data_IF_590548713752
#
_entry.id   IF_590548713752
#
_cell.length_a   1.000
_cell.length_b   1.000
_cell.length_c   1.000
_cell.angle_alpha   90.00
_cell.angle_beta   90.00
_cell.angle_gamma   90.00
#
_symmetry.space_group_name_H-M   'P 1'
#
loop_
_entity.id
_entity.type
_entity.pdbx_description
1 polymer ?
#
# COMPACT_ATOMS: atom_id res chain seq x y z
N UNK A 1 -2.79 -10.57 -22.95
CA UNK A 1 -1.67 -10.93 -21.74
C UNK A 1 -0.77 -9.76 -21.13
N UNK A 2 -1.83 -8.57 -20.81
CA UNK A 2 -1.23 -7.26 -20.63
C UNK A 2 -1.97 -7.22 -19.48
N UNK A 3 -3.63 -7.47 -18.54
CA UNK A 3 -4.31 -6.99 -17.18
C UNK A 3 -3.50 -7.66 -16.14
N UNK A 4 -2.40 -8.13 -16.00
CA UNK A 4 -2.03 -8.15 -14.73
C UNK A 4 -1.22 -7.47 -13.91
N UNK A 5 -0.28 -6.20 -15.51
CA UNK A 5 1.04 -5.30 -14.61
C UNK A 5 0.11 -3.88 -14.59
N UNK A 6 -1.19 -3.79 -15.01
CA UNK A 6 -1.77 -2.60 -14.64
C UNK A 6 -2.43 -2.42 -13.30
N UNK A 7 -2.93 -3.76 -13.39
CA UNK A 7 -3.32 -4.05 -11.83
C UNK A 7 -2.07 -3.79 -10.54
N UNK A 8 -0.91 -4.35 -10.98
CA UNK A 8 0.50 -4.64 -9.70
C UNK A 8 0.42 -2.93 -9.99
N UNK A 9 0.21 -1.97 -11.04
CA UNK A 9 0.93 -0.37 -11.14
C UNK A 9 -0.28 0.16 -9.49
N UNK A 10 -1.12 -0.38 -10.12
CA UNK A 10 -2.23 0.62 -9.09
C UNK A 10 -1.98 0.01 -7.53
N UNK A 11 -1.69 -1.43 -6.89
CA UNK A 11 -1.05 -1.62 -6.27
C UNK A 11 0.16 -0.81 -5.93
N UNK A 12 1.38 -0.73 -6.34
CA UNK A 12 2.24 0.13 -6.05
C UNK A 12 2.07 1.18 -5.92
N UNK A 13 0.98 2.09 -6.32
CA UNK A 13 0.91 3.36 -6.70
C UNK A 13 -0.10 3.75 -5.39
N UNK A 14 -1.02 3.25 -5.07
CA UNK A 14 -1.71 2.99 -3.69
C UNK A 14 -1.43 2.29 -2.63
N UNK A 15 -0.65 2.26 -2.40
CA UNK A 15 0.67 1.77 -1.60
C UNK A 15 1.39 2.96 -1.14
N UNK A 16 1.90 4.00 -1.99
CA UNK A 16 2.28 5.20 -1.90
C UNK A 16 1.78 6.36 -1.24
N UNK A 17 0.69 6.36 -1.67
CA UNK A 17 -0.31 7.50 -1.16
C UNK A 17 -0.74 7.09 0.04
N UNK A 18 -1.09 5.85 0.47
CA UNK A 18 -1.34 5.39 1.81
C UNK A 18 -0.10 5.66 2.99
N UNK A 19 0.81 4.80 2.38
CA UNK A 19 2.06 5.77 3.25
C UNK A 19 2.77 6.71 3.33
N UNK A 20 2.47 7.89 2.40
CA UNK A 20 2.84 9.21 2.50
C UNK A 20 1.33 9.65 3.14
N UNK A 21 0.22 9.77 2.62
CA UNK A 21 -1.00 10.09 3.90
C UNK A 21 -0.29 10.20 5.35
N UNK A 22 -0.42 8.57 5.37
CA UNK A 22 -0.12 8.30 6.96
C UNK A 22 1.50 8.71 7.51
N UNK A 23 2.74 9.20 7.21
CA UNK A 23 3.65 10.06 7.39
C UNK A 23 3.08 11.22 7.68
N UNK A 24 2.58 12.10 6.61
CA UNK A 24 1.96 13.29 7.16
C UNK A 24 0.62 13.72 8.26
N UNK A 25 -0.30 12.70 8.23
CA UNK A 25 -0.89 12.74 9.50
C UNK A 25 -0.28 12.44 10.46
N UNK A 26 1.29 11.77 10.76
CA UNK A 26 1.73 10.85 11.93
C UNK A 26 0.93 10.11 12.31
N UNK A 27 0.11 8.96 11.61
CA UNK A 27 -0.99 7.82 12.03
C UNK A 27 -0.03 6.71 12.22
N UNK A 28 -0.23 5.90 13.58
CA UNK A 28 -0.20 4.32 13.13
C UNK A 28 -0.76 3.90 12.10
N UNK A 29 -0.48 2.85 11.36
CA UNK A 29 -1.62 2.37 9.99
C UNK A 29 -2.95 1.98 10.48
N UNK A 30 -3.46 1.35 11.73
CA UNK A 30 -4.19 1.07 12.42
C UNK A 30 -5.42 2.09 12.50
N UNK A 31 -5.07 3.62 13.29
CA UNK A 31 -5.38 4.92 12.99
C UNK A 31 -5.92 4.99 11.47
N UNK A 32 -4.61 4.72 10.94
CA UNK A 32 -4.75 5.94 9.31
C UNK A 32 -5.99 4.86 8.73
N UNK A 33 -6.70 3.77 8.97
CA UNK A 33 -7.56 2.83 8.47
C UNK A 33 -8.75 3.18 9.05
N UNK A 34 -8.84 3.29 10.63
CA UNK A 34 -9.67 4.22 11.19
C UNK A 34 -10.56 5.24 10.84
N UNK A 35 -9.37 5.79 10.27
CA UNK A 35 -9.57 7.57 10.06
C UNK A 35 -10.45 7.09 8.36
N UNK A 36 -9.83 6.58 7.89
CA UNK A 36 -10.06 6.09 6.36
C UNK A 36 -12.16 5.49 6.33
N UNK A 37 -12.03 4.70 7.47
CA UNK A 37 -13.20 4.19 7.88
C UNK A 37 -14.84 5.26 8.18
N UNK A 38 -14.12 6.68 8.87
CA UNK A 38 -15.44 7.23 9.64
C UNK A 38 -14.86 8.64 8.56
N UNK A 39 -14.23 8.68 7.71
CA UNK A 39 -14.20 10.42 7.31
C UNK A 39 -14.54 9.65 5.94
N UNK A 40 -15.99 10.10 5.41
CA UNK A 40 -15.87 10.10 3.98
C UNK A 40 -15.40 10.96 3.32
N UNK A 41 -15.03 12.38 3.41
CA UNK A 41 -14.15 13.22 2.35
C UNK A 41 -12.68 12.66 2.31
N UNK A 42 -12.00 12.05 3.62
CA UNK A 42 -10.35 11.56 3.04
C UNK A 42 -10.99 10.31 2.67
N UNK A 43 -11.62 9.54 2.14
CA UNK A 43 -12.33 8.54 1.30
C UNK A 43 -12.57 9.15 0.22
N UNK A 44 -12.99 10.27 -0.38
CA UNK A 44 -13.51 10.59 -1.32
C UNK A 44 -11.66 11.53 -2.24
N UNK A 45 -11.43 11.58 -1.36
CA UNK A 45 -9.69 12.27 -1.66
C UNK A 45 -8.43 11.33 -1.68
N UNK A 46 -8.66 10.21 -1.25
CA UNK A 46 -7.75 9.08 -1.68
C UNK A 46 -8.45 8.72 -3.03
N UNK A 47 -9.70 7.63 -2.83
CA UNK A 47 -10.41 7.32 -3.80
C UNK A 47 -9.77 6.28 -4.26
N UNK A 48 -9.10 5.38 -3.18
CA UNK A 48 -8.56 3.75 -3.20
C UNK A 48 -9.52 2.98 -4.05
N UNK A 49 -9.04 1.98 -5.18
CA UNK A 49 -9.79 0.86 -5.77
C UNK A 49 -8.73 -0.22 -5.15
N UNK A 50 -7.91 -0.14 -4.57
CA UNK A 50 -7.70 -1.87 -4.30
C UNK A 50 -7.33 -2.08 -2.98
N UNK A 51 -6.76 -0.76 -2.19
CA UNK A 51 -6.88 -0.97 -0.40
C UNK A 51 -7.96 -0.14 0.19
N UNK A 52 -8.63 -1.04 -0.35
CA UNK A 52 -9.92 -0.74 0.65
C UNK A 52 -10.01 -0.74 2.16
N UNK A 53 -8.99 -1.92 2.27
CA UNK A 53 -9.16 -2.77 3.70
C UNK A 53 -7.81 -2.65 4.16
N UNK A 54 -7.43 -2.38 5.39
CA UNK A 54 -6.23 -2.56 6.38
C UNK A 54 -5.45 -4.27 6.08
N UNK A 55 -6.28 -4.94 5.94
CA UNK A 55 -6.00 -6.61 5.46
C UNK A 55 -5.19 -6.61 3.81
N UNK A 56 -5.73 -5.69 3.42
CA UNK A 56 -5.43 -6.08 1.97
C UNK A 56 -3.79 -4.97 1.75
N UNK A 57 -3.79 -3.69 2.33
CA UNK A 57 -3.00 -3.00 2.29
C UNK A 57 -1.65 -4.14 3.35
N UNK A 58 -1.53 -4.78 4.38
CA UNK A 58 -0.99 -5.61 5.01
C UNK A 58 -0.36 -6.69 4.68
N UNK A 59 -1.41 -7.54 3.31
CA UNK A 59 -1.02 -8.53 2.57
C UNK A 59 -0.03 -7.85 1.55
N UNK A 60 -0.05 -6.98 1.05
CA UNK A 60 0.65 -6.34 0.13
C UNK A 60 2.07 -6.16 0.59
N UNK A 61 2.05 -5.00 1.70
CA UNK A 61 3.60 -4.96 2.50
C UNK A 61 4.20 -5.73 2.68
N UNK A 62 3.65 -6.88 2.75
CA UNK A 62 4.35 -8.18 3.20
C UNK A 62 5.05 -9.01 2.35
N UNK A 63 4.19 -9.14 1.13
CA UNK A 63 5.11 -9.55 0.15
C UNK A 63 6.16 -8.75 -0.90
N UNK A 64 5.48 -7.14 -0.82
CA UNK A 64 6.64 -6.02 -1.16
C UNK A 64 7.85 -6.45 -0.57
N UNK A 65 7.54 -6.31 0.85
CA UNK A 65 8.67 -6.91 2.18
C UNK A 65 9.90 -8.13 1.39
N UNK A 66 9.08 -9.23 0.96
CA UNK A 66 9.40 -10.34 0.44
C UNK A 66 10.34 -10.25 -0.90
N UNK A 67 10.00 -9.46 -1.27
CA UNK A 67 10.62 -9.39 -3.01
C UNK A 67 12.15 -8.61 -3.09
N UNK A 68 11.75 -7.48 -1.84
CA UNK A 68 13.45 -6.38 -1.37
C UNK A 68 14.00 -7.49 -1.02
N UNK A 69 13.52 -8.20 -0.23
CA UNK A 69 14.70 -8.93 0.82
C UNK A 69 15.20 -10.32 -0.07
N UNK A 70 14.28 -10.53 -1.43
CA UNK A 70 15.09 -11.97 -2.67
C UNK A 70 15.73 -10.61 -3.03
N UNK A 71 15.49 -9.71 -3.66
CA UNK A 71 16.80 -8.80 -4.39
C UNK A 71 17.56 -8.51 -3.89
N UNK A 72 17.59 -8.14 -2.58
CA UNK A 72 19.18 -7.73 -1.55
C UNK A 72 19.76 -9.09 -1.66
N UNK A 73 19.45 -10.27 -1.15
CA UNK A 73 19.98 -11.48 -0.96
C UNK A 73 20.78 -11.53 -2.39
N UNK A 74 20.08 -11.34 -3.58
CA UNK A 74 20.45 -11.77 -4.66
C UNK A 74 21.43 -10.84 -5.59
N UNK A 75 21.64 -9.56 -4.68
CA UNK A 75 22.69 -9.12 -5.08
C UNK A 75 23.70 -8.77 -3.98
N UNK A 76 23.82 -9.72 -2.89
CA UNK A 76 25.13 -10.09 -1.69
C UNK A 76 26.02 -11.99 -2.72
N UNK A 77 25.30 -12.65 -3.19
CA UNK A 77 25.45 -13.24 -3.93
C UNK A 77 26.55 -13.14 -5.35
N UNK A 78 26.62 -11.94 -5.88
CA UNK A 78 27.05 -11.04 -6.73
C UNK A 78 28.65 -10.15 -6.39
#
# INVERSE_FOLDING_TARGET
MFKTKEKYDDYIIEYYIVETMRFFFGYPLILFYTNLRVNKELREILNLKVFKTFSNYEDFRKKLHKLKVRINYNKEEC
#
